data_IF_590509994017
#
_entry.id   IF_590509994017
#
_cell.length_a   1.000
_cell.length_b   1.000
_cell.length_c   1.000
_cell.angle_alpha   90.00
_cell.angle_beta   90.00
_cell.angle_gamma   90.00
#
_symmetry.space_group_name_H-M   'P 1'
#
loop_
_entity.id
_entity.type
_entity.pdbx_description
1 polymer ?
#
# COMPACT_ATOMS: atom_id res chain seq x y z
N UNK A 1 13.57 21.88 -26.81
CA UNK A 1 14.94 21.31 -26.31
C UNK A 1 13.98 19.97 -25.95
N UNK A 2 14.91 18.54 -27.29
CA UNK A 2 14.48 17.07 -27.15
C UNK A 2 15.71 16.82 -25.69
N UNK A 3 14.67 15.97 -25.25
CA UNK A 3 15.95 14.45 -24.85
C UNK A 3 15.53 13.08 -25.30
N UNK A 4 16.44 12.62 -25.40
CA UNK A 4 16.22 11.15 -25.95
C UNK A 4 17.07 10.32 -25.08
N UNK A 5 16.57 9.19 -24.63
CA UNK A 5 17.29 8.10 -24.17
C UNK A 5 18.20 8.09 -23.16
N UNK A 6 17.49 6.94 -21.83
CA UNK A 6 18.43 6.09 -21.81
C UNK A 6 17.38 4.59 -21.86
N UNK A 7 17.83 3.80 -21.98
CA UNK A 7 17.52 1.97 -21.92
C UNK A 7 17.84 1.86 -20.55
N UNK A 8 16.64 0.86 -20.11
CA UNK A 8 16.94 -0.12 -18.81
C UNK A 8 15.66 -1.05 -18.76
N UNK A 9 15.90 -1.73 -19.46
CA UNK A 9 15.79 -3.75 -19.09
C UNK A 9 14.58 -3.45 -18.27
N UNK A 10 13.37 -3.89 -19.29
CA UNK A 10 12.31 -4.61 -18.57
C UNK A 10 13.08 -6.46 -18.67
N UNK A 11 13.54 -6.23 -16.91
CA UNK A 11 13.58 -7.65 -16.43
C UNK A 11 12.14 -8.45 -16.71
N UNK A 12 12.56 -9.00 -17.92
CA UNK A 12 12.05 -10.29 -18.06
C UNK A 12 11.94 -11.48 -17.07
N UNK A 13 11.56 -11.71 -16.32
CA UNK A 13 11.14 -12.77 -15.38
C UNK A 13 11.49 -14.20 -16.28
N UNK A 14 12.57 -14.54 -16.87
CA UNK A 14 12.76 -15.83 -16.69
C UNK A 14 12.26 -16.75 -16.22
N UNK A 15 11.63 -17.52 -16.10
CA UNK A 15 11.21 -18.62 -15.03
C UNK A 15 12.71 -19.20 -15.03
N UNK A 16 13.48 -19.25 -13.19
CA UNK A 16 14.38 -19.88 -13.30
C UNK A 16 13.60 -21.54 -13.63
N UNK A 17 14.53 -22.24 -13.81
CA UNK A 17 14.18 -23.80 -14.56
C UNK A 17 14.05 -24.22 -13.04
N UNK A 18 12.69 -24.39 -12.33
CA UNK A 18 12.19 -24.68 -10.97
C UNK A 18 12.30 -25.85 -11.33
N UNK A 19 13.10 -27.14 -10.56
CA UNK A 19 13.37 -28.31 -10.47
C UNK A 19 11.51 -28.74 -9.53
N UNK A 20 10.93 -29.19 -10.88
CA UNK A 20 9.74 -29.65 -10.30
C UNK A 20 9.39 -31.22 -10.33
N UNK A 21 10.17 -31.70 -9.14
CA UNK A 21 9.95 -33.23 -8.59
C UNK A 21 8.32 -33.53 -8.98
N UNK A 22 7.51 -34.23 -9.64
CA UNK A 22 6.51 -34.23 -9.04
C UNK A 22 5.90 -35.50 -7.92
N UNK A 23 4.98 -35.36 -7.37
CA UNK A 23 4.77 -36.24 -6.62
C UNK A 23 4.54 -37.37 -6.50
N UNK A 24 4.34 -38.32 -7.89
CA UNK A 24 4.28 -38.88 -8.45
C UNK A 24 5.37 -40.00 -8.37
N UNK A 25 6.48 -38.81 -9.20
CA UNK A 25 7.77 -39.22 -9.36
C UNK A 25 8.77 -39.89 -8.23
N UNK A 26 8.49 -39.27 -6.70
CA UNK A 26 8.91 -39.79 -5.45
C UNK A 26 7.76 -40.74 -5.19
N UNK A 27 6.58 -40.96 -5.46
CA UNK A 27 5.53 -42.08 -4.56
C UNK A 27 6.44 -43.36 -5.72
N UNK A 28 6.52 -43.44 -6.90
CA UNK A 28 7.03 -44.36 -7.32
C UNK A 28 8.45 -44.89 -7.21
N UNK A 29 9.57 -43.67 -7.01
CA UNK A 29 10.83 -44.06 -5.63
C UNK A 29 10.19 -45.11 -4.75
N UNK A 30 9.99 -44.30 -3.79
CA UNK A 30 9.17 -44.67 -2.51
C UNK A 30 8.43 -46.88 -2.64
N UNK A 31 7.71 -46.26 -4.12
CA UNK A 31 7.39 -48.45 -4.35
C UNK A 31 8.37 -49.17 -4.80
N UNK A 32 9.21 -48.23 -5.07
CA UNK A 32 10.55 -49.28 -5.89
C UNK A 32 11.39 -49.68 -4.87
N UNK A 33 11.83 -49.01 -3.33
CA UNK A 33 11.98 -49.06 -2.05
C UNK A 33 11.14 -49.85 -1.84
N UNK A 34 10.17 -49.73 -1.57
CA UNK A 34 9.34 -50.97 -0.83
C UNK A 34 9.39 -52.54 -1.49
N UNK A 35 9.60 -52.55 -2.66
CA UNK A 35 9.73 -53.97 -3.32
C UNK A 35 10.85 -54.20 -3.15
N UNK A 36 11.98 -53.53 -2.73
CA UNK A 36 13.84 -54.15 -2.33
C UNK A 36 13.40 -54.43 -1.02
N UNK A 37 12.58 -53.91 0.32
CA UNK A 37 13.13 -54.25 1.66
C UNK A 37 11.65 -55.62 1.87
N UNK A 38 10.94 -55.73 1.30
CA UNK A 38 9.68 -56.72 2.10
C UNK A 38 9.08 -57.94 0.97
N UNK A 39 9.43 -58.85 0.88
CA UNK A 39 8.63 -59.97 0.21
C UNK A 39 7.48 -59.88 0.50
N UNK A 40 6.73 -60.37 -0.76
CA UNK A 40 4.93 -60.39 -0.80
C UNK A 40 4.42 -58.79 -0.72
N UNK A 41 4.54 -58.38 -2.05
CA UNK A 41 3.39 -57.54 -2.41
C UNK A 41 2.96 -58.12 -3.82
N UNK A 42 1.66 -58.07 -3.75
CA UNK A 42 0.78 -58.80 -4.93
C UNK A 42 1.19 -58.51 -6.41
N UNK A 43 1.34 -59.03 -7.10
CA UNK A 43 1.66 -59.23 -8.84
C UNK A 43 0.22 -58.60 -9.49
N UNK A 44 0.49 -57.22 -9.21
CA UNK A 44 -0.22 -56.34 -10.05
C UNK A 44 0.97 -55.37 -10.67
N UNK A 45 0.85 -55.77 -11.97
CA UNK A 45 2.10 -54.54 -12.86
C UNK A 45 0.98 -53.36 -12.83
N UNK A 46 1.63 -51.98 -12.34
CA UNK A 46 1.44 -51.20 -12.57
C UNK A 46 1.52 -50.59 -14.53
N UNK A 47 0.30 -50.89 -15.13
CA UNK A 47 0.08 -50.23 -16.42
C UNK A 47 0.37 -48.50 -15.98
N UNK A 48 1.71 -48.09 -16.27
CA UNK A 48 1.70 -46.35 -16.74
C UNK A 48 2.39 -46.46 -17.78
N UNK A 49 1.47 -46.61 -18.60
CA UNK A 49 2.28 -46.08 -20.23
C UNK A 49 1.31 -44.41 -19.98
N UNK A 50 2.67 -43.25 -19.93
CA UNK A 50 3.46 -41.89 -20.11
C UNK A 50 4.05 -41.23 -20.88
N UNK A 51 3.70 -41.54 -22.14
CA UNK A 51 4.70 -40.32 -22.78
C UNK A 51 5.64 -39.21 -22.24
N UNK A 52 7.23 -39.21 -22.84
CA UNK A 52 8.11 -38.55 -22.25
C UNK A 52 7.57 -37.01 -22.95
N UNK A 53 7.30 -36.22 -22.01
CA UNK A 53 7.43 -34.84 -22.06
C UNK A 53 8.81 -34.45 -22.19
N UNK A 54 9.16 -34.28 -23.10
CA UNK A 54 10.79 -33.59 -23.66
C UNK A 54 11.23 -32.22 -23.00
N UNK A 55 11.03 -31.76 -21.87
CA UNK A 55 11.88 -30.95 -20.86
C UNK A 55 12.36 -31.87 -19.58
N UNK A 56 13.32 -32.57 -20.11
CA UNK A 56 14.29 -33.13 -18.92
C UNK A 56 15.25 -31.61 -17.81
N UNK A 57 14.86 -31.38 -17.12
CA UNK A 57 14.62 -30.49 -15.55
C UNK A 57 15.89 -31.41 -15.44
N UNK A 58 17.60 -30.86 -15.15
CA UNK A 58 18.70 -31.65 -14.48
C UNK A 58 18.15 -32.43 -13.17
N UNK A 59 17.06 -32.08 -11.87
CA UNK A 59 16.64 -32.98 -11.70
C UNK A 59 15.81 -34.21 -12.34
N UNK A 60 14.92 -34.29 -12.84
CA UNK A 60 14.60 -35.01 -13.48
C UNK A 60 15.69 -36.42 -13.87
N UNK A 61 16.47 -36.11 -14.79
CA UNK A 61 17.83 -36.63 -15.31
C UNK A 61 18.26 -37.19 -14.06
N UNK A 62 18.78 -36.70 -13.14
CA UNK A 62 19.30 -37.35 -11.99
C UNK A 62 18.43 -38.06 -11.25
N UNK A 63 16.83 -38.11 -11.39
CA UNK A 63 15.95 -39.10 -10.73
C UNK A 63 15.79 -40.01 -11.63
N UNK A 64 15.96 -39.87 -12.75
CA UNK A 64 16.10 -41.04 -14.07
C UNK A 64 17.25 -41.80 -13.60
N UNK A 65 18.77 -41.73 -13.69
CA UNK A 65 19.39 -42.32 -13.10
C UNK A 65 19.31 -43.04 -12.12
N UNK A 66 18.96 -42.10 -10.76
CA UNK A 66 18.83 -43.10 -9.70
C UNK A 66 18.01 -44.24 -9.86
N UNK A 67 16.78 -44.10 -10.57
CA UNK A 67 15.76 -45.09 -10.43
C UNK A 67 16.08 -46.08 -11.72
N UNK A 68 16.96 -46.01 -12.69
CA UNK A 68 17.49 -47.00 -13.75
C UNK A 68 18.82 -48.20 -12.78
N UNK A 69 19.41 -46.96 -11.58
CA UNK A 69 20.44 -47.97 -10.96
C UNK A 69 19.39 -48.84 -9.42
N UNK A 70 18.72 -48.35 -8.80
CA UNK A 70 17.80 -49.28 -8.48
C UNK A 70 17.39 -50.29 -8.50
N UNK A 71 16.62 -49.97 -9.86
CA UNK A 71 16.26 -51.10 -11.16
C UNK A 71 17.42 -52.19 -11.14
N UNK A 72 18.42 -51.83 -11.76
CA UNK A 72 19.77 -52.72 -12.19
C UNK A 72 20.29 -53.63 -10.94
N UNK A 73 19.90 -52.69 -9.68
CA UNK A 73 20.29 -53.92 -8.48
C UNK A 73 19.20 -54.64 -7.96
N UNK A 74 17.58 -54.59 -8.41
CA UNK A 74 16.95 -55.17 -8.47
C UNK A 74 16.93 -56.25 -9.30
N UNK A 75 17.52 -55.62 -10.52
CA UNK A 75 17.09 -57.14 -11.36
C UNK A 75 18.75 -58.10 -11.31
N UNK A 76 20.03 -57.57 -10.90
CA UNK A 76 20.53 -58.53 -9.78
C UNK A 76 20.14 -59.41 -8.80
N UNK A 77 20.03 -58.77 -7.84
CA UNK A 77 18.87 -59.29 -6.44
C UNK A 77 18.05 -60.46 -7.38
N UNK A 78 17.47 -60.43 -8.33
CA UNK A 78 17.24 -61.51 -9.13
C UNK A 78 17.52 -62.24 -9.73
N UNK A 79 18.78 -62.32 -9.82
CA UNK A 79 19.76 -62.90 -10.42
C UNK A 79 20.53 -64.10 -9.54
N UNK A 80 20.43 -63.38 -8.22
CA UNK A 80 21.08 -64.19 -7.24
C UNK A 80 19.80 -65.11 -6.90
N UNK A 81 18.65 -64.91 -6.92
CA UNK A 81 17.53 -65.98 -6.60
C UNK A 81 17.81 -67.32 -6.95
N UNK A 82 18.50 -67.58 -7.98
CA UNK A 82 18.56 -68.62 -8.70
C UNK A 82 19.56 -69.96 -8.81
N UNK A 83 18.86 -71.38 -8.61
CA UNK A 83 19.90 -72.39 -7.66
C UNK A 83 20.84 -72.73 -8.18
N UNK A 84 21.71 -71.94 -8.99
CA UNK A 84 23.12 -72.36 -9.33
C UNK A 84 23.88 -71.82 -9.03
N UNK A 85 23.86 -71.00 -8.11
CA UNK A 85 25.58 -70.40 -7.72
C UNK A 85 25.94 -70.31 -6.36
N UNK A 86 27.35 -70.50 -6.42
CA UNK A 86 28.39 -70.77 -5.53
C UNK A 86 28.32 -70.19 -4.35
N UNK A 87 28.60 -70.64 -3.26
CA UNK A 87 28.54 -70.11 -2.11
C UNK A 87 29.43 -68.65 -1.72
N UNK A 88 30.94 -69.48 -2.62
CA UNK A 88 31.29 -68.11 -2.55
C UNK A 88 31.22 -66.74 -3.68
N UNK A 89 30.87 -67.20 -4.32
CA UNK A 89 30.32 -66.29 -5.58
C UNK A 89 28.82 -65.23 -5.12
N UNK A 90 28.07 -65.90 -4.10
CA UNK A 90 26.62 -65.12 -3.40
C UNK A 90 27.51 -64.23 -2.73
N UNK A 91 28.74 -65.05 -1.90
CA UNK A 91 29.16 -64.23 -0.82
C UNK A 91 30.17 -62.89 -1.57
N UNK A 92 30.28 -62.98 -2.13
CA UNK A 92 30.68 -61.80 -2.89
C UNK A 92 30.26 -60.74 -3.23
N UNK A 93 29.17 -61.38 -4.43
CA UNK A 93 27.96 -60.47 -5.03
C UNK A 93 27.09 -59.95 -3.61
N UNK A 94 26.93 -60.66 -2.75
CA UNK A 94 26.20 -59.93 -1.51
C UNK A 94 26.76 -58.88 -0.73
N UNK A 95 27.80 -59.03 -0.52
CA UNK A 95 28.96 -58.06 0.13
C UNK A 95 29.01 -56.59 -1.05
N UNK A 96 29.25 -56.75 -2.25
CA UNK A 96 29.51 -56.12 -3.33
C UNK A 96 27.99 -55.26 -3.40
N UNK A 97 26.48 -55.71 -3.30
CA UNK A 97 25.15 -55.33 -2.90
C UNK A 97 25.16 -54.60 -1.91
N UNK A 98 25.77 -54.91 -0.85
CA UNK A 98 25.42 -54.17 0.66
C UNK A 98 26.58 -52.91 0.46
N UNK A 99 27.75 -53.10 0.16
CA UNK A 99 28.97 -52.02 -0.38
C UNK A 99 27.53 -50.65 -1.39
N UNK A 100 27.09 -50.91 -2.30
CA UNK A 100 25.77 -50.35 -3.21
C UNK A 100 25.24 -49.47 -2.56
N UNK A 101 24.35 -50.24 -1.88
CA UNK A 101 23.28 -49.87 -1.33
C UNK A 101 24.19 -49.00 0.18
N UNK A 102 24.79 -49.29 0.59
CA UNK A 102 25.13 -48.24 1.50
C UNK A 102 25.65 -46.92 0.80
N UNK A 103 26.14 -46.69 -0.13
CA UNK A 103 26.31 -45.46 -1.07
C UNK A 103 25.56 -45.00 -1.59
N UNK A 104 24.23 -45.92 -1.90
CA UNK A 104 22.98 -45.26 -2.50
C UNK A 104 22.60 -44.24 -1.12
N UNK A 105 22.72 -44.70 0.00
CA UNK A 105 21.74 -44.36 1.14
C UNK A 105 22.61 -42.96 1.76
N UNK A 106 23.32 -43.09 1.42
CA UNK A 106 24.50 -41.81 1.75
C UNK A 106 24.06 -40.25 0.80
N UNK A 107 24.13 -41.20 -0.60
CA UNK A 107 23.92 -40.20 -1.81
C UNK A 107 22.59 -39.43 -1.41
N UNK A 108 21.23 -40.65 -1.06
CA UNK A 108 20.41 -39.89 -0.45
C UNK A 108 20.15 -39.20 0.63
N UNK A 109 21.21 -39.10 1.44
CA UNK A 109 20.99 -38.51 2.72
C UNK A 109 21.48 -37.23 2.26
N UNK A 110 22.89 -37.12 1.00
CA UNK A 110 23.76 -35.73 0.84
C UNK A 110 22.61 -34.90 -0.07
N UNK A 111 21.87 -35.53 -0.55
CA UNK A 111 20.60 -34.90 -1.89
C UNK A 111 19.37 -34.42 -0.82
N UNK A 112 19.14 -34.85 0.37
CA UNK A 112 17.85 -34.30 1.59
C UNK A 112 18.87 -32.84 1.87
N UNK A 113 19.87 -33.07 2.31
CA UNK A 113 20.64 -31.75 3.21
C UNK A 113 21.13 -30.95 2.16
N UNK A 114 21.30 -31.17 1.02
CA UNK A 114 21.27 -30.27 -0.13
C UNK A 114 20.12 -29.36 -0.32
N UNK A 115 19.28 -30.20 -0.62
CA UNK A 115 17.89 -29.33 -0.90
C UNK A 115 17.17 -28.78 0.06
N UNK A 116 17.36 -29.37 2.03
CA UNK A 116 16.62 -28.54 2.85
C UNK A 116 17.97 -27.42 3.02
N UNK A 117 18.97 -27.31 2.42
CA UNK A 117 20.11 -25.97 2.41
C UNK A 117 19.54 -24.99 1.77
N UNK A 118 19.19 -25.77 0.45
CA UNK A 118 19.04 -24.60 -0.64
C UNK A 118 17.37 -24.11 -0.14
N UNK A 119 16.25 -25.06 0.24
CA UNK A 119 15.09 -24.35 0.54
C UNK A 119 15.34 -23.62 1.52
N UNK A 120 15.92 -23.52 2.59
CA UNK A 120 16.29 -22.57 3.87
C UNK A 120 16.62 -21.07 3.62
N UNK A 121 17.80 -21.53 2.48
CA UNK A 121 18.44 -20.02 1.75
C UNK A 121 17.49 -19.18 0.78
N UNK A 122 16.10 -19.94 0.28
CA UNK A 122 15.35 -19.48 -0.67
C UNK A 122 14.51 -18.74 0.32
N UNK A 123 13.98 -19.20 1.85
CA UNK A 123 12.99 -19.07 2.37
C UNK A 123 13.98 -17.77 3.04
N UNK A 124 14.63 -17.57 3.48
CA UNK A 124 15.28 -16.42 3.76
C UNK A 124 15.89 -15.14 3.11
N UNK A 125 16.25 -15.60 1.82
CA UNK A 125 16.13 -14.48 0.61
C UNK A 125 14.58 -13.89 0.40
N UNK A 126 13.72 -14.54 0.51
CA UNK A 126 12.38 -14.51 -0.05
C UNK A 126 11.98 -13.46 1.82
N UNK A 127 12.20 -14.07 2.38
CA UNK A 127 12.34 -13.35 4.05
C UNK A 127 12.92 -11.81 3.93
N UNK A 128 13.99 -12.11 3.79
CA UNK A 128 14.59 -10.78 3.31
C UNK A 128 14.15 -9.42 2.29
N UNK A 129 13.72 -10.24 1.26
CA UNK A 129 13.35 -9.38 -0.01
C UNK A 129 11.47 -8.70 0.55
N UNK A 130 10.93 -9.61 1.26
CA UNK A 130 10.06 -9.22 1.46
C UNK A 130 9.91 -8.25 2.77
N UNK A 131 11.00 -8.78 3.47
CA UNK A 131 10.93 -6.99 4.24
C UNK A 131 11.52 -5.98 4.05
N UNK A 132 12.34 -6.05 2.54
CA UNK A 132 12.55 -4.50 2.12
C UNK A 132 11.71 -4.13 1.63
N UNK A 133 11.13 -4.83 0.78
CA UNK A 133 9.61 -4.46 0.42
C UNK A 133 8.76 -3.65 1.16
N UNK A 134 8.77 -4.08 2.13
CA UNK A 134 7.45 -3.84 3.28
C UNK A 134 8.37 -2.42 3.75
N UNK A 135 9.92 -1.98 4.16
CA UNK A 135 10.35 -0.52 4.47
C UNK A 135 10.26 0.48 2.97
N UNK A 136 10.48 0.01 1.73
CA UNK A 136 10.38 0.72 0.97
C UNK A 136 8.22 1.28 0.81
N UNK A 137 7.71 0.13 1.25
CA UNK A 137 6.24 0.77 1.14
C UNK A 137 6.04 1.76 1.87
N UNK A 138 6.13 1.64 3.45
CA UNK A 138 6.15 2.37 4.47
C UNK A 138 7.16 3.75 4.12
N UNK A 139 7.94 3.82 3.31
CA UNK A 139 8.98 5.43 3.41
C UNK A 139 7.81 5.73 2.43
N UNK A 140 7.06 5.05 0.95
CA UNK A 140 6.74 5.79 0.03
C UNK A 140 5.22 6.29 0.74
N UNK A 141 4.63 5.52 1.68
CA UNK A 141 3.53 5.86 2.41
C UNK A 141 3.33 7.47 3.09
N UNK A 142 4.91 7.19 3.92
CA UNK A 142 5.01 8.62 4.55
C UNK A 142 5.41 9.90 3.66
N UNK A 143 6.07 9.50 2.27
CA UNK A 143 6.15 10.64 1.81
C UNK A 143 4.85 11.14 1.02
N UNK A 144 4.21 9.75 0.35
CA UNK A 144 2.44 10.72 -0.03
C UNK A 144 2.05 11.20 1.43
N UNK A 145 1.85 10.91 2.33
CA UNK A 145 1.48 11.68 3.11
C UNK A 145 1.85 13.03 3.49
N UNK A 146 3.27 13.30 3.64
CA UNK A 146 4.35 14.40 3.55
C UNK A 146 4.01 15.29 2.06
N UNK A 147 3.79 14.87 1.01
CA UNK A 147 3.18 15.32 -0.51
C UNK A 147 1.64 16.10 -0.28
N UNK A 148 0.79 15.05 0.36
CA UNK A 148 -0.72 15.69 0.49
C UNK A 148 -0.51 16.87 1.56
N UNK A 149 0.19 16.58 2.25
CA UNK A 149 0.21 17.72 3.67
C UNK A 149 0.73 19.21 3.37
N UNK A 150 2.12 18.88 2.08
CA UNK A 150 2.03 20.03 1.59
C UNK A 150 1.31 20.62 0.42
N UNK A 151 0.48 20.17 -0.48
CA UNK A 151 -0.19 20.16 -0.95
C UNK A 151 -1.56 20.82 -0.76
N UNK A 152 -1.79 20.19 1.12
CA UNK A 152 -3.03 20.82 1.64
C UNK A 152 -2.77 22.46 1.90
N UNK A 153 -1.48 22.51 2.58
CA UNK A 153 -0.64 23.86 3.24
C UNK A 153 -1.00 24.96 2.10
N UNK A 154 -0.24 24.26 0.57
CA UNK A 154 -0.23 25.21 -0.39
C UNK A 154 -1.64 25.74 -0.91
N UNK A 155 -2.31 25.15 -0.81
CA UNK A 155 -4.17 25.33 -1.10
C UNK A 155 -4.99 25.90 -0.55
N UNK A 156 -4.26 25.91 1.09
CA UNK A 156 -4.84 26.87 1.97
C UNK A 156 -4.41 28.34 1.70
N UNK A 157 -2.72 28.44 1.32
CA UNK A 157 -1.89 29.42 1.11
C UNK A 157 -2.62 30.23 -0.39
N UNK A 158 -3.04 29.77 -1.46
CA UNK A 158 -3.86 30.50 -2.62
C UNK A 158 -5.09 30.64 -2.07
N UNK A 159 -5.57 29.84 -1.64
CA UNK A 159 -7.15 30.68 -0.97
C UNK A 159 -6.99 31.43 -0.28
N UNK A 160 -5.98 32.15 0.66
CA UNK A 160 -5.47 32.89 1.41
C UNK A 160 -5.35 34.48 0.63
N UNK A 161 -4.71 33.65 -0.94
CA UNK A 161 -3.56 34.28 -1.32
C UNK A 161 -4.99 35.13 -2.11
N UNK A 162 -5.55 34.77 -3.13
CA UNK A 162 -6.57 35.17 -3.38
C UNK A 162 -8.59 35.82 -3.14
N UNK A 163 -8.11 35.77 -1.56
CA UNK A 163 -9.10 36.59 -1.41
C UNK A 163 -8.26 37.74 -0.90
N UNK A 164 -7.19 38.03 -0.34
CA UNK A 164 -6.20 38.85 -0.10
C UNK A 164 -6.19 39.88 -1.31
N UNK A 165 -6.35 39.41 -2.48
CA UNK A 165 -6.18 40.29 -3.68
C UNK A 165 -7.76 40.66 -4.46
N UNK A 166 -8.44 39.93 -3.52
CA UNK A 166 -10.32 40.15 -3.65
C UNK A 166 -11.06 39.07 -4.62
N UNK A 167 -9.89 37.79 -5.75
CA UNK A 167 -10.62 37.25 -6.35
C UNK A 167 -11.18 35.99 -5.82
N UNK A 168 -12.67 36.63 -5.55
CA UNK A 168 -13.26 35.51 -4.75
C UNK A 168 -13.99 34.40 -5.29
N UNK A 169 -13.95 34.53 -6.42
CA UNK A 169 -14.53 33.25 -7.68
C UNK A 169 -13.65 32.56 -7.29
N UNK A 170 -12.41 32.75 -7.17
CA UNK A 170 -11.45 31.78 -7.21
C UNK A 170 -10.97 30.84 -5.84
N UNK A 171 -10.95 32.06 -5.04
CA UNK A 171 -10.87 31.72 -3.65
C UNK A 171 -12.02 30.85 -2.86
N UNK A 172 -13.14 31.29 -3.79
CA UNK A 172 -14.40 30.08 -2.89
C UNK A 172 -14.32 28.69 -3.68
N UNK A 173 -13.78 28.29 -4.62
CA UNK A 173 -13.53 27.26 -5.79
C UNK A 173 -12.55 26.53 -4.53
N UNK A 174 -11.03 27.53 -4.50
CA UNK A 174 -10.04 26.76 -3.76
C UNK A 174 -10.39 26.27 -2.39
N UNK A 175 -11.16 27.14 -1.74
CA UNK A 175 -11.97 27.07 -0.16
C UNK A 175 -12.60 25.56 -0.39
N UNK A 176 -14.03 25.22 -1.26
CA UNK A 176 -14.80 23.89 -1.58
C UNK A 176 -13.98 23.30 -2.06
N UNK A 177 -12.55 23.04 -2.17
CA UNK A 177 -11.52 21.86 -3.06
C UNK A 177 -10.94 21.49 -1.52
N UNK A 178 -11.23 22.61 -0.68
CA UNK A 178 -10.59 21.63 1.01
C UNK A 178 -11.50 20.75 1.63
N UNK A 179 -12.82 20.95 1.05
CA UNK A 179 -13.17 19.91 1.70
C UNK A 179 -13.36 19.66 3.18
N UNK A 180 -13.29 21.05 4.00
CA UNK A 180 -13.82 20.98 5.47
C UNK A 180 -12.58 20.92 5.95
N UNK A 181 -11.17 20.69 5.71
CA UNK A 181 -10.27 20.43 6.34
C UNK A 181 -9.55 21.66 6.69
N UNK A 182 -9.94 22.77 6.58
CA UNK A 182 -9.84 24.50 6.87
C UNK A 182 -10.60 25.02 7.10
N UNK A 183 -10.49 24.96 8.66
CA UNK A 183 -11.59 26.25 9.09
C UNK A 183 -11.63 27.41 9.34
N UNK A 184 -12.96 27.70 8.67
CA UNK A 184 -13.12 29.52 8.11
C UNK A 184 -12.38 30.15 9.19
N UNK A 185 -12.78 30.41 10.56
CA UNK A 185 -12.09 31.12 11.45
C UNK A 185 -10.43 30.73 11.61
N UNK A 186 -9.59 29.88 10.89
CA UNK A 186 -8.50 30.09 10.81
C UNK A 186 -8.26 30.56 9.82
N UNK A 187 -8.85 30.24 8.57
CA UNK A 187 -8.94 31.41 7.20
C UNK A 187 -8.96 32.99 7.52
N UNK A 188 -9.84 32.96 8.07
CA UNK A 188 -9.99 34.71 8.36
C UNK A 188 -9.12 34.98 9.32
N UNK A 189 -8.57 34.44 9.94
CA UNK A 189 -6.94 34.65 10.42
C UNK A 189 -6.05 35.15 9.68
N UNK A 190 -6.08 33.91 9.14
CA UNK A 190 -4.39 34.14 8.13
C UNK A 190 -5.22 35.03 6.98
N UNK A 191 -6.34 35.29 6.71
CA UNK A 191 -6.61 36.71 5.81
C UNK A 191 -6.48 37.72 6.27
N UNK A 192 -6.78 37.92 7.30
CA UNK A 192 -6.25 39.37 7.82
C UNK A 192 -5.48 40.07 7.56
N UNK A 193 -5.12 41.50 7.26
CA UNK A 193 -3.95 41.89 7.53
C UNK A 193 -4.67 43.05 8.24
N UNK A 194 -4.08 43.86 9.24
CA UNK A 194 -3.77 44.80 10.13
C UNK A 194 -4.31 46.24 8.74
N UNK A 195 -2.94 46.28 8.14
CA UNK A 195 -2.85 47.77 7.71
C UNK A 195 -3.47 47.89 6.13
N UNK A 196 -3.70 46.27 5.60
CA UNK A 196 -4.82 46.44 4.52
C UNK A 196 -6.61 46.58 4.62
N UNK A 197 -6.93 46.76 3.28
CA UNK A 197 -8.66 46.88 2.92
C UNK A 197 -8.74 45.38 3.03
N UNK A 198 -8.39 44.17 3.65
CA UNK A 198 -8.88 42.97 3.47
C UNK A 198 -10.51 42.64 4.42
N UNK A 199 -11.37 43.69 4.84
CA UNK A 199 -12.34 43.32 5.32
C UNK A 199 -13.52 43.28 4.60
N UNK A 200 -13.27 44.17 3.03
CA UNK A 200 -14.38 43.72 1.82
C UNK A 200 -13.97 42.74 1.11
N UNK A 201 -13.13 42.41 0.84
CA UNK A 201 -12.51 41.33 0.40
C UNK A 201 -13.24 39.39 1.09
N UNK A 202 -13.09 39.65 2.54
CA UNK A 202 -13.35 38.85 3.31
C UNK A 202 -14.85 38.42 3.69
N UNK A 203 -15.71 39.67 3.63
CA UNK A 203 -17.17 39.99 3.83
C UNK A 203 -17.47 39.10 2.09
N UNK A 204 -17.14 39.69 1.20
CA UNK A 204 -17.69 39.39 0.02
C UNK A 204 -17.03 37.60 -0.30
N UNK A 205 -16.17 37.15 0.18
CA UNK A 205 -15.93 35.82 0.53
C UNK A 205 -16.99 34.86 1.31
N UNK A 206 -17.47 35.59 2.24
CA UNK A 206 -18.12 34.94 3.27
C UNK A 206 -19.49 34.86 2.75
N UNK A 207 -20.29 36.33 2.10
CA UNK A 207 -21.36 36.11 0.98
C UNK A 207 -21.36 35.10 -0.20
N UNK A 208 -20.08 34.83 -0.65
CA UNK A 208 -19.99 34.04 -1.77
C UNK A 208 -20.55 32.91 -1.84
N UNK A 209 -20.25 32.37 -0.13
CA UNK A 209 -20.27 31.24 0.56
C UNK A 209 -21.38 30.99 1.05
N UNK A 210 -22.76 31.40 1.11
CA UNK A 210 -23.94 31.99 2.00
C UNK A 210 -24.39 30.80 1.48
N UNK A 211 -24.97 30.38 0.01
CA UNK A 211 -25.74 28.63 -0.06
C UNK A 211 -25.23 27.36 0.88
N UNK A 212 -23.73 27.82 1.42
CA UNK A 212 -23.02 26.66 1.87
C UNK A 212 -23.02 26.75 3.22
N UNK A 213 -23.40 28.25 3.79
CA UNK A 213 -22.68 28.69 5.09
C UNK A 213 -23.32 27.98 6.52
N UNK A 214 -23.77 26.82 6.51
CA UNK A 214 -24.33 25.94 7.98
C UNK A 214 -22.79 24.99 7.62
N UNK A 215 -22.35 24.30 6.56
CA UNK A 215 -21.55 23.57 6.07
C UNK A 215 -20.37 24.16 6.58
N UNK A 216 -20.04 25.09 5.91
CA UNK A 216 -19.08 25.74 6.36
C UNK A 216 -18.73 26.60 7.51
N UNK A 217 -19.21 26.86 8.43
CA UNK A 217 -19.59 27.64 9.58
C UNK A 217 -19.64 29.40 9.56
N UNK A 218 -19.81 29.54 8.38
CA UNK A 218 -19.29 30.97 8.02
C UNK A 218 -19.27 32.21 8.93
N UNK A 219 -20.38 31.87 10.02
CA UNK A 219 -20.70 32.80 11.33
C UNK A 219 -19.49 32.99 11.72
N UNK A 220 -18.58 31.58 12.10
CA UNK A 220 -17.30 31.98 12.88
C UNK A 220 -16.35 32.72 12.40
N UNK A 221 -16.60 32.98 11.11
CA UNK A 221 -15.24 33.74 10.00
C UNK A 221 -16.44 35.10 10.41
N UNK A 222 -17.48 35.34 10.33
CA UNK A 222 -17.88 36.68 10.67
C UNK A 222 -17.20 37.29 12.10
N UNK A 223 -17.51 36.56 13.10
CA UNK A 223 -16.90 36.38 14.79
C UNK A 223 -15.72 37.18 14.78
N UNK A 224 -14.57 36.49 14.10
CA UNK A 224 -13.22 36.48 14.24
C UNK A 224 -13.18 37.09 13.37
N UNK A 225 -13.50 38.56 12.38
CA UNK A 225 -13.62 39.18 11.68
C UNK A 225 -13.86 40.41 12.36
N UNK A 226 -14.84 40.39 12.90
CA UNK A 226 -15.57 41.49 14.23
C UNK A 226 -14.63 41.57 14.88
N UNK A 227 -14.03 40.63 15.83
CA UNK A 227 -13.00 40.62 16.95
C UNK A 227 -11.59 41.00 16.26
N UNK A 228 -10.82 40.79 15.07
CA UNK A 228 -10.00 41.61 14.98
C UNK A 228 -10.06 43.20 14.51
N UNK A 229 -10.88 43.78 13.60
CA UNK A 229 -11.64 44.53 13.63
C UNK A 229 -11.72 45.60 14.93
N UNK A 230 -12.54 44.95 15.79
CA UNK A 230 -12.86 45.70 16.95
C UNK A 230 -11.21 45.78 17.99
N UNK A 231 -10.56 44.84 17.69
CA UNK A 231 -8.78 44.06 18.70
C UNK A 231 -8.17 45.77 17.74
N UNK A 232 -8.12 45.59 16.72
CA UNK A 232 -7.53 46.68 16.27
C UNK A 232 -8.02 48.13 16.34
N UNK A 233 -9.20 48.47 16.67
CA UNK A 233 -9.95 49.68 16.74
C UNK A 233 -9.82 50.20 14.95
N UNK A 234 -10.41 49.45 14.29
CA UNK A 234 -10.62 49.52 12.68
C UNK A 234 -12.51 49.89 12.42
N UNK A 235 -12.76 49.67 13.91
CA UNK A 235 -14.53 49.61 13.13
C UNK A 235 -14.69 50.70 13.09
N UNK A 236 -15.02 51.33 11.77
CA UNK A 236 -15.51 52.81 11.11
C UNK A 236 -17.16 52.33 10.87
N UNK A 237 -17.74 53.51 10.16
CA UNK A 237 -18.81 53.01 9.87
C UNK A 237 -19.23 52.88 8.66
N UNK A 238 -18.26 52.56 7.45
CA UNK A 238 -18.00 51.72 6.51
C UNK A 238 -17.99 50.27 7.00
N UNK A 239 -17.16 49.99 7.60
CA UNK A 239 -16.64 48.70 8.04
C UNK A 239 -17.65 48.02 8.97
N UNK A 240 -18.55 48.37 9.83
CA UNK A 240 -19.40 47.70 10.12
C UNK A 240 -20.84 48.42 9.53
N UNK A 241 -21.05 48.86 8.74
CA UNK A 241 -21.97 48.96 7.82
C UNK A 241 -22.13 47.60 6.62
N UNK A 242 -20.68 47.26 6.08
CA UNK A 242 -20.63 46.15 5.44
C UNK A 242 -20.59 45.17 5.95
N UNK A 243 -20.47 44.64 7.37
CA UNK A 243 -20.51 43.49 7.86
C UNK A 243 -22.17 43.35 8.65
N UNK A 244 -22.22 44.57 9.06
CA UNK A 244 -23.90 44.36 9.07
C UNK A 244 -24.70 43.75 8.30
N UNK A 245 -24.76 44.29 7.05
CA UNK A 245 -25.49 43.77 5.73
C UNK A 245 -25.17 42.80 4.92
N UNK A 246 -23.96 42.59 5.10
CA UNK A 246 -23.79 40.87 5.01
C UNK A 246 -24.33 39.76 5.61
N UNK A 247 -24.73 40.22 6.74
CA UNK A 247 -25.26 39.16 8.04
C UNK A 247 -26.84 39.43 7.75
N UNK A 248 -27.46 40.28 6.66
CA UNK A 248 -29.11 40.00 6.66
C UNK A 248 -29.51 39.02 6.05
N UNK A 249 -30.27 38.41 6.66
CA UNK A 249 -30.95 36.99 6.22
C UNK A 249 -29.64 35.69 5.82
N UNK A 250 -28.78 36.02 6.57
CA UNK A 250 -27.92 34.69 6.66
C UNK A 250 -28.42 33.62 7.46
N UNK A 251 -29.20 34.16 8.28
CA UNK A 251 -29.70 32.91 9.14
C UNK A 251 -31.03 32.21 8.48
N UNK A 252 -31.25 32.56 7.33
CA UNK A 252 -32.22 31.61 6.52
C UNK A 252 -31.34 30.81 5.88
N UNK A 253 -29.97 30.22 5.69
CA UNK A 253 -29.29 29.48 5.33
C UNK A 253 -28.65 28.46 6.64
N UNK A 254 -29.13 28.64 8.01
CA UNK A 254 -28.68 28.16 9.08
C UNK A 254 -30.08 27.23 9.66
N UNK A 255 -29.36 26.22 9.73
CA UNK A 255 -30.68 25.21 10.43
C UNK A 255 -30.37 25.11 11.97
N UNK A 256 -29.10 24.95 12.86
CA UNK A 256 -29.28 25.29 14.23
C UNK A 256 -30.07 26.62 14.60
N UNK A 257 -30.21 26.74 15.78
CA UNK A 257 -30.59 27.18 16.68
C UNK A 257 -29.80 28.29 16.76
N UNK A 258 -28.45 27.79 17.79
CA UNK A 258 -27.47 27.80 17.93
C UNK A 258 -26.69 29.16 17.32
N UNK A 259 -26.82 28.79 16.22
CA UNK A 259 -25.73 29.45 15.03
C UNK A 259 -26.83 30.68 14.67
N UNK A 260 -28.17 30.20 14.59
CA UNK A 260 -29.25 31.57 14.20
C UNK A 260 -29.15 32.64 15.64
N UNK A 261 -28.27 32.11 16.81
CA UNK A 261 -28.65 32.90 17.86
C UNK A 261 -27.18 33.85 17.64
N UNK A 262 -26.35 33.01 17.26
CA UNK A 262 -25.21 34.42 17.10
C UNK A 262 -24.91 35.09 15.89
N UNK A 263 -25.43 34.80 14.78
CA UNK A 263 -25.70 35.93 14.07
C UNK A 263 -27.01 37.29 13.84
N UNK A 264 -27.84 37.12 15.01
CA UNK A 264 -28.17 37.72 15.70
C UNK A 264 -27.93 38.59 17.18
N UNK A 265 -27.07 37.78 17.69
CA UNK A 265 -26.20 38.80 18.76
C UNK A 265 -25.31 39.49 17.84
N UNK A 266 -24.49 39.21 16.84
CA UNK A 266 -23.47 39.34 16.34
C UNK A 266 -24.11 41.07 15.48
N UNK A 267 -25.31 40.67 14.69
CA UNK A 267 -26.30 41.70 14.30
C UNK A 267 -26.40 42.74 14.97
N UNK A 268 -26.77 42.81 16.54
CA UNK A 268 -26.86 43.82 17.59
C UNK A 268 -25.81 44.45 18.02
N UNK A 269 -24.70 43.78 18.14
CA UNK A 269 -23.45 44.58 18.21
C UNK A 269 -23.13 45.56 17.50
N UNK A 270 -23.02 45.37 16.08
CA UNK A 270 -22.60 45.89 14.73
C UNK A 270 -23.23 47.08 14.60
N UNK A 271 -25.24 46.97 15.30
CA UNK A 271 -26.36 48.30 15.38
C UNK A 271 -25.67 48.97 16.33
N UNK A 272 -25.36 48.85 17.49
CA UNK A 272 -24.98 49.10 18.93
C UNK A 272 -23.93 50.42 18.54
N UNK A 273 -22.72 49.69 17.83
CA UNK A 273 -21.75 50.53 17.26
C UNK A 273 -22.04 51.11 16.61
N UNK A 274 -22.57 51.21 15.12
CA UNK A 274 -23.58 51.90 14.29
C UNK A 274 -23.75 52.96 14.75
N UNK A 275 -25.15 53.15 15.96
CA UNK A 275 -25.80 54.15 16.67
C UNK A 275 -24.55 55.05 17.64
N UNK A 276 -23.34 54.42 18.18
CA UNK A 276 -22.54 55.07 18.58
C UNK A 276 -21.95 56.06 17.95
N UNK A 277 -21.17 55.36 16.44
CA UNK A 277 -20.72 56.30 15.60
C UNK A 277 -21.67 57.33 14.97
N UNK A 278 -22.54 57.16 14.65
CA UNK A 278 -23.87 58.51 14.26
C UNK A 278 -23.83 59.35 15.39
N UNK A 279 -23.91 59.21 16.67
CA UNK A 279 -23.56 60.06 17.82
C UNK A 279 -22.49 60.71 17.49
N UNK A 280 -21.52 60.13 17.67
CA UNK A 280 -19.86 60.98 17.50
C UNK A 280 -19.75 62.11 16.65
N UNK A 281 -20.54 61.54 15.15
CA UNK A 281 -20.35 62.77 14.15
C UNK A 281 -21.47 63.75 14.24
N UNK A 282 -22.29 63.89 14.99
CA UNK A 282 -23.42 64.85 15.77
C UNK A 282 -22.85 66.06 16.61
#
# INVERSE_FOLDING_TARGET
LLVIVDHGDTQHFAPTEECVISHAEIEELVQLAKLAEGRKASRKRPSSQRNPTNQTDPCSRRLGEFKTTIQDVLARYGTMQNSSISVSEYKLMKAQQEQELTELLRRVDNFEREVEQRFRAEIERLRNSLQKLQRRLNDNLRLLEQERAAGRRAQEALCVGYIQIGNVEEAVKAYRALNGSYEIARLTNDAFVVDGDTVTPLVNFFEALREDAQAFGTIAGYEILYSKIEQNNQLNKDRSSKLFFSLVGLEYYYSEQADINRIGALRVKLIDKLKSLDRETR
#
